data_IF_977315161483
#
_entry.id   IF_977315161483
#
_cell.length_a   1.000
_cell.length_b   1.000
_cell.length_c   1.000
_cell.angle_alpha   90.00
_cell.angle_beta   90.00
_cell.angle_gamma   90.00
#
_symmetry.space_group_name_H-M   'P 1'
#
loop_
_entity.id
_entity.type
_entity.pdbx_description
1 polymer ?
#
# COMPACT_ATOMS: atom_id res chain seq x y z
N UNK A 1 14.46 -0.79 -19.63
CA UNK A 1 15.34 -0.66 -19.40
C UNK A 1 15.97 0.15 -18.58
N UNK A 2 16.07 0.40 -17.42
CA UNK A 2 16.08 2.00 -16.44
C UNK A 2 17.59 2.39 -17.24
N UNK A 3 17.67 3.72 -17.30
CA UNK A 3 19.03 4.09 -17.39
C UNK A 3 19.77 4.33 -16.17
N UNK A 4 21.70 3.90 -16.64
CA UNK A 4 22.01 3.85 -15.80
C UNK A 4 22.47 4.96 -14.78
N UNK A 5 21.90 6.10 -14.90
CA UNK A 5 21.68 6.84 -13.78
C UNK A 5 20.64 6.86 -13.05
N UNK A 6 19.76 6.58 -13.56
CA UNK A 6 17.99 6.19 -12.63
C UNK A 6 18.85 4.99 -11.86
N UNK A 7 19.57 3.78 -12.13
CA UNK A 7 20.25 2.84 -11.27
C UNK A 7 20.95 2.58 -10.10
N UNK A 8 21.66 3.64 -10.57
CA UNK A 8 22.90 4.62 -9.06
C UNK A 8 21.85 4.85 -8.44
N UNK A 9 21.12 6.30 -8.56
CA UNK A 9 19.83 6.45 -7.65
C UNK A 9 19.45 5.74 -7.22
N UNK A 10 18.74 4.62 -7.23
CA UNK A 10 17.94 3.77 -6.75
C UNK A 10 18.54 2.81 -6.22
N UNK A 11 20.03 2.14 -6.50
CA UNK A 11 20.96 1.68 -5.40
C UNK A 11 21.51 2.48 -4.58
N UNK A 12 21.58 3.44 -4.44
CA UNK A 12 22.16 4.24 -3.39
C UNK A 12 21.07 5.09 -2.27
N UNK A 13 20.25 5.18 -2.71
CA UNK A 13 18.73 5.03 -1.82
C UNK A 13 18.25 3.40 -1.14
N UNK A 14 18.49 2.72 -1.12
CA UNK A 14 18.55 1.42 -0.85
C UNK A 14 19.40 0.92 0.08
N UNK A 15 20.83 1.22 0.04
CA UNK A 15 21.48 1.27 0.88
C UNK A 15 21.75 1.86 1.97
N UNK A 16 21.15 3.31 1.67
CA UNK A 16 21.06 4.48 2.75
C UNK A 16 20.06 3.80 3.96
N UNK A 17 18.54 3.65 3.33
CA UNK A 17 17.53 3.00 4.15
C UNK A 17 17.88 1.46 4.42
N UNK A 18 18.57 0.58 3.81
CA UNK A 18 19.54 -0.80 4.79
C UNK A 18 20.52 -0.15 5.42
N UNK A 19 21.14 0.48 5.48
CA UNK A 19 22.25 0.90 6.76
C UNK A 19 21.02 1.58 7.98
N UNK A 20 20.05 2.84 7.89
CA UNK A 20 19.55 3.22 8.36
C UNK A 20 18.58 1.96 9.38
N UNK A 21 18.39 1.04 8.84
CA UNK A 21 16.90 0.25 9.42
C UNK A 21 17.75 -0.67 10.17
N UNK A 22 19.80 -1.14 9.72
CA UNK A 22 20.20 -1.77 10.05
C UNK A 22 21.10 -1.63 11.82
N UNK A 23 20.80 -0.17 11.80
CA UNK A 23 21.79 0.64 12.88
C UNK A 23 20.45 0.95 13.92
N UNK A 24 19.49 1.25 13.54
CA UNK A 24 18.55 1.23 14.40
C UNK A 24 17.70 -0.27 15.31
N UNK A 25 18.23 -1.69 14.69
CA UNK A 25 17.74 -3.17 14.80
C UNK A 25 19.17 -3.46 16.06
N UNK A 26 20.31 -3.29 15.80
CA UNK A 26 21.60 -3.80 15.74
C UNK A 26 22.06 -3.03 17.05
N UNK A 27 22.14 -1.30 16.67
CA UNK A 27 22.92 -0.85 17.13
C UNK A 27 22.61 -0.55 19.11
N UNK A 28 23.07 0.01 19.49
CA UNK A 28 23.46 0.09 20.91
C UNK A 28 22.07 1.29 21.31
N UNK A 29 21.71 1.88 22.30
CA UNK A 29 20.55 2.39 22.53
C UNK A 29 20.56 4.48 22.30
N UNK A 30 21.94 4.60 22.87
CA UNK A 30 22.47 5.73 22.54
C UNK A 30 23.09 6.06 21.02
N UNK A 31 23.51 4.80 19.91
CA UNK A 31 23.36 4.99 18.60
C UNK A 31 22.05 5.02 18.03
N UNK A 32 21.07 3.99 18.52
CA UNK A 32 19.62 4.28 17.97
C UNK A 32 19.41 5.92 18.24
N UNK A 33 19.24 6.59 19.44
CA UNK A 33 19.09 7.39 19.94
C UNK A 33 19.64 8.48 19.16
N UNK A 34 20.60 8.72 18.89
CA UNK A 34 21.50 9.63 18.27
C UNK A 34 20.70 9.57 16.80
N UNK A 35 21.17 8.36 16.16
CA UNK A 35 20.93 8.25 14.26
C UNK A 35 19.07 8.86 14.95
N UNK A 36 18.28 8.03 15.35
CA UNK A 36 16.40 8.50 15.36
C UNK A 36 16.38 10.57 15.31
N UNK A 37 17.57 10.93 16.57
CA UNK A 37 17.80 12.28 16.26
C UNK A 37 18.33 12.95 14.75
N UNK A 38 19.33 12.37 13.94
CA UNK A 38 19.90 13.15 12.88
C UNK A 38 19.16 12.54 11.40
N UNK A 39 18.37 10.99 11.58
CA UNK A 39 17.67 10.43 10.18
C UNK A 39 16.33 10.65 10.23
N UNK A 40 15.36 10.50 11.39
CA UNK A 40 13.80 10.76 11.23
C UNK A 40 13.36 12.33 10.86
N UNK A 41 14.09 13.32 11.12
CA UNK A 41 13.60 14.73 10.44
C UNK A 41 14.05 14.70 8.87
N UNK A 42 14.76 14.27 8.77
CA UNK A 42 15.23 14.11 7.21
C UNK A 42 14.38 12.85 6.60
N UNK A 43 13.72 11.60 6.76
CA UNK A 43 12.94 10.84 6.34
C UNK A 43 11.49 11.03 5.98
N UNK A 44 10.96 12.06 7.57
CA UNK A 44 9.89 12.87 7.40
C UNK A 44 9.89 13.99 6.48
N UNK A 45 11.21 15.11 6.07
CA UNK A 45 11.01 15.56 5.12
C UNK A 45 11.16 14.88 3.85
N UNK A 46 12.21 13.83 3.47
CA UNK A 46 11.60 13.23 2.10
C UNK A 46 10.32 12.76 1.87
N UNK A 47 9.72 12.06 2.86
CA UNK A 47 8.39 12.07 2.82
C UNK A 47 7.34 12.92 2.56
N UNK A 48 7.38 13.99 2.82
CA UNK A 48 6.38 15.44 2.84
C UNK A 48 6.55 15.66 1.30
N UNK A 49 8.11 15.71 1.02
CA UNK A 49 8.13 16.21 -0.05
C UNK A 49 7.30 15.05 -1.47
N UNK A 50 7.84 13.79 -1.08
CA UNK A 50 6.89 12.92 -2.03
C UNK A 50 5.54 13.16 -2.23
N UNK A 51 5.32 12.88 -0.84
CA UNK A 51 3.44 13.12 -0.98
C UNK A 51 2.58 14.64 -1.13
N UNK A 52 3.86 16.15 -1.02
CA UNK A 52 3.59 17.31 -1.84
C UNK A 52 3.29 16.98 -3.44
N UNK A 53 4.37 16.11 -3.60
CA UNK A 53 4.28 15.98 -5.59
C UNK A 53 2.56 15.35 -5.66
N UNK A 54 1.87 14.28 -4.81
CA UNK A 54 0.72 13.90 -4.75
C UNK A 54 -0.06 14.43 -4.23
N UNK A 55 -0.17 15.35 -4.33
CA UNK A 55 -1.51 16.26 -2.95
C UNK A 55 -2.66 15.75 -3.79
N UNK A 56 -3.71 15.32 -3.59
CA UNK A 56 -5.41 14.05 -3.75
C UNK A 56 -6.08 15.07 -3.80
N UNK A 57 -6.99 15.25 -4.78
CA UNK A 57 -8.11 16.00 -4.85
C UNK A 57 -8.98 15.66 -3.11
N UNK A 58 -10.10 16.35 -3.35
CA UNK A 58 -11.80 15.89 -1.90
C UNK A 58 -12.10 14.50 -2.34
N UNK A 59 -12.00 13.85 -3.28
CA UNK A 59 -11.89 13.00 -4.16
C UNK A 59 -11.13 11.54 -3.30
N UNK A 60 -9.92 12.03 -2.94
CA UNK A 60 -8.99 11.13 -2.80
C UNK A 60 -7.65 10.85 -4.24
N UNK A 61 -7.83 11.58 -5.15
CA UNK A 61 -7.56 11.47 -7.06
C UNK A 61 -6.27 11.99 -6.86
N UNK A 62 -5.15 11.60 -7.24
CA UNK A 62 -3.57 12.53 -7.56
C UNK A 62 -3.27 12.41 -8.90
N UNK A 63 -3.26 13.66 -9.59
CA UNK A 63 -2.66 13.36 -11.21
C UNK A 63 -1.74 13.06 -11.65
N UNK A 64 -0.74 12.86 -10.78
CA UNK A 64 0.44 12.44 -10.65
C UNK A 64 0.68 11.08 -10.77
N UNK A 65 -0.74 10.37 -10.39
CA UNK A 65 -0.84 8.59 -10.13
C UNK A 65 -1.32 8.13 -11.87
N UNK A 66 -0.36 8.10 -12.72
CA UNK A 66 -0.50 7.23 -13.83
C UNK A 66 -1.92 6.80 -14.03
N UNK A 67 -2.83 7.00 -14.99
CA UNK A 67 -4.01 5.92 -15.28
C UNK A 67 -3.07 4.79 -16.13
N UNK A 68 -3.47 4.23 -16.74
CA UNK A 68 -3.74 3.58 -18.12
C UNK A 68 -4.47 4.10 -18.74
N UNK A 69 -4.11 4.48 -20.27
CA UNK A 69 -4.95 5.01 -21.15
C UNK A 69 -6.61 5.42 -21.73
N UNK A 70 -6.90 4.47 -20.84
CA UNK A 70 -8.73 4.43 -20.60
C UNK A 70 -9.09 4.12 -19.09
N UNK A 71 -8.38 4.26 -18.42
CA UNK A 71 -8.26 4.12 -16.76
C UNK A 71 -8.76 4.91 -16.10
N UNK A 72 -9.43 4.84 -15.04
CA UNK A 72 -9.48 6.54 -14.10
C UNK A 72 -8.31 6.40 -13.30
N UNK A 73 -8.18 7.16 -12.31
CA UNK A 73 -7.43 7.56 -11.21
C UNK A 73 -6.99 6.61 -10.19
N UNK A 74 -6.20 6.19 -10.15
CA UNK A 74 -6.42 5.18 -8.56
C UNK A 74 -6.91 5.87 -7.18
N UNK A 75 -8.18 5.73 -6.69
CA UNK A 75 -8.16 6.50 -5.19
C UNK A 75 -8.50 5.44 -4.37
N UNK A 76 -8.20 5.80 -3.15
CA UNK A 76 -7.42 6.95 -3.02
C UNK A 76 -6.06 6.78 -3.77
N UNK A 77 -5.20 8.26 -3.42
CA UNK A 77 -3.87 8.06 -4.02
C UNK A 77 -2.69 7.21 -3.56
N UNK A 78 -1.97 6.45 -4.60
CA UNK A 78 -1.28 4.88 -3.60
C UNK A 78 -0.17 5.97 -2.93
N UNK A 79 0.51 7.01 -3.26
CA UNK A 79 1.53 7.44 -2.21
C UNK A 79 0.89 7.80 -0.96
N UNK A 80 -0.11 8.28 -0.55
CA UNK A 80 -1.04 8.96 0.87
C UNK A 80 -1.65 7.05 1.53
N UNK A 81 -1.77 6.33 0.53
CA UNK A 81 -2.14 4.90 0.99
C UNK A 81 -1.32 4.19 1.30
N UNK A 82 -0.45 4.43 0.77
CA UNK A 82 0.73 3.89 1.29
C UNK A 82 1.65 4.59 2.63
N UNK A 83 1.91 5.58 2.50
CA UNK A 83 2.27 6.34 3.73
C UNK A 83 1.32 5.67 4.89
N UNK A 84 0.76 5.80 4.99
CA UNK A 84 -1.07 5.24 6.25
C UNK A 84 -0.47 4.44 6.43
N UNK A 85 -0.82 3.16 5.54
CA UNK A 85 -0.71 1.51 5.85
C UNK A 85 0.44 1.47 6.52
N UNK A 86 1.55 2.13 6.10
CA UNK A 86 3.07 1.36 6.71
C UNK A 86 3.22 2.42 8.06
N UNK A 87 2.72 4.20 8.16
CA UNK A 87 3.22 4.63 9.31
C UNK A 87 1.80 4.73 10.70
N UNK A 88 0.81 4.67 10.04
CA UNK A 88 -0.48 4.62 11.09
C UNK A 88 -0.84 3.16 11.72
N UNK A 89 -1.27 2.38 10.00
CA UNK A 89 -2.08 1.31 10.18
C UNK A 89 -1.41 -0.07 10.81
N UNK A 90 -0.24 0.38 10.73
CA UNK A 90 0.86 -0.60 11.61
C UNK A 90 0.83 -0.37 13.48
N UNK A 91 0.59 1.20 13.64
CA UNK A 91 0.49 1.63 15.20
C UNK A 91 -0.79 1.38 15.55
N UNK A 92 -1.73 1.15 15.22
CA UNK A 92 -3.05 -0.04 15.68
C UNK A 92 -2.33 -1.25 16.35
N UNK A 93 -1.64 -1.29 17.31
CA UNK A 93 -1.32 -2.75 18.24
C UNK A 93 -2.77 -2.73 18.50
N UNK A 94 -3.39 -4.21 18.18
CA UNK A 94 -5.12 -4.63 18.37
C UNK A 94 -5.09 -4.23 19.72
N UNK A 95 -5.33 -3.03 20.41
CA UNK A 95 -6.53 -2.87 21.67
C UNK A 95 -7.82 -3.70 20.95
N UNK A 96 -7.78 -4.85 21.71
CA UNK A 96 -8.85 -6.03 21.40
C UNK A 96 -10.29 -5.20 21.13
N UNK A 97 -10.46 -4.55 20.46
CA UNK A 97 -11.85 -4.36 19.93
C UNK A 97 -12.62 -5.57 19.80
N UNK A 98 -13.84 -6.04 20.59
CA UNK A 98 -14.19 -7.31 20.22
C UNK A 98 -15.15 -7.27 18.61
N UNK A 99 -14.66 -7.18 18.11
CA UNK A 99 -15.36 -7.11 16.70
C UNK A 99 -16.54 -8.32 16.95
N UNK A 100 -17.71 -7.79 17.66
CA UNK A 100 -18.67 -8.17 16.42
C UNK A 100 -18.73 -7.94 15.54
N UNK A 101 -18.38 -9.19 14.70
CA UNK A 101 -18.63 -9.15 13.22
C UNK A 101 -20.00 -8.79 12.42
N UNK A 102 -20.70 -7.96 11.95
CA UNK A 102 -22.00 -8.49 11.70
C UNK A 102 -22.16 -9.40 10.15
N UNK A 103 -22.76 -10.44 11.02
CA UNK A 103 -22.70 -11.27 9.90
C UNK A 103 -22.82 -10.95 8.37
N UNK A 104 -21.79 -11.75 7.29
CA UNK A 104 -22.27 -11.40 6.04
C UNK A 104 -23.17 -12.47 5.95
N UNK A 105 -23.89 -12.05 5.13
CA UNK A 105 -24.89 -13.06 4.41
C UNK A 105 -24.13 -14.15 3.49
N UNK A 106 -24.56 -15.71 3.44
CA UNK A 106 -23.86 -16.77 2.80
C UNK A 106 -24.20 -16.15 1.16
N UNK A 107 -23.71 -16.24 0.19
CA UNK A 107 -23.89 -16.16 -1.08
C UNK A 107 -24.32 -17.56 -0.90
N UNK A 108 -25.33 -17.87 -1.17
CA UNK A 108 -25.99 -18.94 -1.83
C UNK A 108 -25.69 -19.07 -3.34
N UNK A 109 -24.90 -19.69 -3.94
CA UNK A 109 -24.84 -20.10 -5.41
C UNK A 109 -25.52 -21.22 -5.60
N UNK A 110 -26.84 -20.77 -6.18
CA UNK A 110 -27.75 -21.26 -6.92
C UNK A 110 -26.94 -22.42 -7.84
N UNK A 111 -26.83 -23.76 -7.89
CA UNK A 111 -26.58 -24.34 -8.79
C UNK A 111 -27.61 -24.85 -9.97
N UNK A 112 -26.38 -24.66 -11.22
CA UNK A 112 -27.56 -24.95 -12.50
C UNK A 112 -28.47 -26.06 -12.76
N UNK A 113 -30.02 -25.85 -12.33
CA UNK A 113 -30.86 -26.73 -12.68
C UNK A 113 -30.60 -27.46 -14.22
N UNK A 114 -30.74 -28.56 -14.03
CA UNK A 114 -30.59 -29.90 -14.78
C UNK A 114 -32.05 -29.70 -15.50
N UNK A 115 -32.82 -29.55 -16.80
CA UNK A 115 -34.02 -28.99 -17.33
C UNK A 115 -33.35 -30.49 -18.14
N UNK A 116 -34.88 -31.19 -18.19
CA UNK A 116 -34.55 -32.39 -18.38
C UNK A 116 -34.52 -32.64 -19.95
N UNK A 117 -34.24 -33.72 -20.69
CA UNK A 117 -34.94 -34.57 -21.60
C UNK A 117 -36.73 -34.30 -22.24
N UNK A 118 -36.67 -33.80 -23.64
CA UNK A 118 -37.34 -33.64 -24.42
C UNK A 118 -37.65 -34.97 -25.22
N UNK A 119 -38.00 -36.70 -25.22
CA UNK A 119 -38.10 -37.49 -25.97
C UNK A 119 -38.88 -37.24 -27.38
N UNK A 120 -38.17 -37.69 -28.63
CA UNK A 120 -39.15 -37.80 -29.54
C UNK A 120 -39.68 -38.68 -30.17
N UNK A 121 -40.83 -39.27 -30.53
CA UNK A 121 -41.28 -40.34 -30.81
C UNK A 121 -40.90 -40.83 -32.30
N UNK A 122 -41.24 -42.14 -32.45
CA UNK A 122 -40.46 -42.53 -33.97
C UNK A 122 -41.26 -42.37 -35.07
N UNK A 123 -40.96 -42.59 -36.35
CA UNK A 123 -40.97 -43.54 -37.27
C UNK A 123 -39.63 -43.57 -38.47
#
# INVERSE_FOLDING_TARGET
MSSPIFGQLEASLADYLADITHRAQFGDERTAASMARSELPRLVEALKAVLDEHEPDQFGRCPSCRTTRFGRTPAPCRAYLSAHLCLVATDDEPTAVEVTTPMRRPIVLAEPSTFGMLKAPGC
#
